data_IF_887580268166
#
_entry.id   IF_887580268166
#
_cell.length_a   1.000
_cell.length_b   1.000
_cell.length_c   1.000
_cell.angle_alpha   90.00
_cell.angle_beta   90.00
_cell.angle_gamma   90.00
#
_symmetry.space_group_name_H-M   'P 1'
#
loop_
_entity.id
_entity.type
_entity.pdbx_description
1 polymer ?
#
# COMPACT_ATOMS: atom_id res chain seq x y z
N UNK A 1 33.26 -27.18 -58.18
CA UNK A 1 34.21 -27.65 -58.12
C UNK A 1 34.59 -28.29 -56.86
N UNK A 2 34.01 -29.70 -56.32
CA UNK A 2 35.46 -30.29 -56.08
C UNK A 2 35.51 -30.81 -54.83
N UNK A 3 35.87 -31.07 -53.49
CA UNK A 3 35.82 -33.07 -53.76
C UNK A 3 35.17 -33.02 -51.95
N UNK A 4 34.14 -33.96 -51.65
CA UNK A 4 34.52 -35.64 -51.46
C UNK A 4 35.73 -35.83 -50.56
N UNK A 5 35.50 -36.42 -49.71
CA UNK A 5 35.53 -38.01 -49.32
C UNK A 5 35.91 -38.33 -47.59
N UNK A 6 35.25 -38.56 -46.89
CA UNK A 6 34.98 -39.93 -46.26
C UNK A 6 35.71 -40.97 -45.92
N UNK A 7 35.43 -41.63 -45.25
CA UNK A 7 35.87 -42.86 -44.64
C UNK A 7 35.50 -43.69 -43.27
N UNK A 8 34.80 -43.90 -42.49
CA UNK A 8 34.71 -45.23 -42.44
C UNK A 8 35.40 -46.43 -41.06
N UNK A 9 34.72 -46.60 -39.85
CA UNK A 9 34.38 -47.69 -39.72
C UNK A 9 35.83 -48.55 -39.25
N UNK A 10 35.47 -49.10 -37.65
CA UNK A 10 36.55 -50.35 -37.18
C UNK A 10 35.31 -50.87 -35.97
N UNK A 11 34.44 -52.28 -36.44
CA UNK A 11 33.61 -52.96 -35.26
C UNK A 11 34.71 -53.71 -35.00
N UNK A 12 35.27 -54.55 -33.70
CA UNK A 12 35.25 -55.28 -32.92
C UNK A 12 34.54 -55.87 -31.49
N UNK A 13 33.93 -57.04 -31.82
CA UNK A 13 33.25 -57.74 -30.59
C UNK A 13 34.37 -58.32 -30.39
N UNK A 14 34.32 -58.96 -28.93
CA UNK A 14 34.54 -59.77 -28.37
C UNK A 14 33.53 -60.39 -26.90
N UNK A 15 33.11 -61.65 -27.05
CA UNK A 15 32.14 -62.18 -26.50
C UNK A 15 32.89 -63.44 -25.91
N UNK A 16 31.86 -63.51 -24.02
CA UNK A 16 32.43 -65.17 -23.77
C UNK A 16 33.11 -65.08 -22.50
N UNK A 17 32.47 -65.51 -21.28
CA UNK A 17 31.36 -66.62 -20.85
C UNK A 17 31.99 -67.00 -19.45
N UNK A 18 30.65 -67.40 -18.81
CA UNK A 18 30.70 -68.34 -18.22
C UNK A 18 31.20 -68.67 -16.31
N UNK A 19 30.24 -68.42 -15.95
CA UNK A 19 29.82 -69.50 -14.94
C UNK A 19 29.97 -69.85 -13.56
N UNK A 20 28.94 -69.50 -12.36
CA UNK A 20 29.81 -69.49 -11.01
C UNK A 20 28.35 -69.85 -9.99
N UNK A 21 27.81 -70.95 -9.93
CA UNK A 21 26.88 -70.70 -9.09
C UNK A 21 26.78 -70.95 -7.62
N UNK A 22 25.98 -70.00 -7.00
CA UNK A 22 25.89 -70.92 -5.22
C UNK A 22 25.03 -70.03 -4.79
N UNK A 23 24.11 -70.26 -3.69
CA UNK A 23 22.76 -69.40 -3.39
C UNK A 23 22.97 -69.01 -2.06
N UNK A 24 22.93 -67.87 -1.29
CA UNK A 24 22.34 -67.40 -0.34
C UNK A 24 21.55 -66.31 -0.04
N UNK A 25 20.76 -66.77 0.56
CA UNK A 25 19.63 -66.06 0.99
C UNK A 25 20.07 -64.48 2.04
N UNK A 26 19.75 -63.49 1.63
CA UNK A 26 18.37 -62.50 2.89
C UNK A 26 18.38 -60.60 2.69
N UNK A 27 17.10 -60.36 2.20
CA UNK A 27 16.77 -59.19 2.89
C UNK A 27 17.89 -57.60 2.39
N UNK A 28 16.89 -57.06 1.63
CA UNK A 28 17.26 -55.67 2.33
C UNK A 28 16.61 -54.93 0.68
N UNK A 29 15.56 -54.80 0.33
CA UNK A 29 14.87 -54.01 -0.79
C UNK A 29 14.83 -52.62 -0.03
N UNK A 30 15.84 -51.40 -0.63
CA UNK A 30 16.09 -50.37 -0.54
C UNK A 30 15.50 -49.45 -2.33
N UNK A 31 14.42 -49.61 -2.32
CA UNK A 31 14.12 -48.78 -3.36
C UNK A 31 14.04 -47.38 -3.07
N UNK A 32 14.95 -46.71 -3.47
CA UNK A 32 15.41 -45.63 -4.09
C UNK A 32 14.28 -44.92 -4.96
N UNK A 33 13.31 -44.35 -4.01
CA UNK A 33 12.39 -43.71 -4.80
C UNK A 33 13.21 -42.25 -5.13
N UNK A 34 13.28 -42.22 -6.32
CA UNK A 34 13.32 -40.97 -7.21
C UNK A 34 12.70 -39.86 -6.92
N UNK A 35 11.72 -39.33 -5.75
CA UNK A 35 11.30 -38.06 -5.78
C UNK A 35 11.85 -36.95 -6.02
N UNK A 36 11.74 -37.08 -7.40
CA UNK A 36 11.29 -35.64 -8.76
C UNK A 36 10.08 -34.86 -7.55
N UNK A 37 10.44 -34.01 -7.09
CA UNK A 37 9.41 -33.35 -6.73
C UNK A 37 9.05 -32.48 -8.18
N UNK A 38 8.35 -32.87 -8.66
CA UNK A 38 7.65 -32.28 -10.03
C UNK A 38 7.27 -30.97 -9.08
N UNK A 39 8.40 -29.83 -9.51
CA UNK A 39 7.42 -28.18 -9.72
C UNK A 39 6.05 -27.82 -10.25
N UNK A 40 5.25 -28.25 -9.58
CA UNK A 40 3.75 -27.98 -10.37
C UNK A 40 4.36 -26.57 -10.30
N UNK A 41 4.59 -26.04 -11.99
CA UNK A 41 4.62 -24.76 -12.52
C UNK A 41 3.24 -24.97 -12.57
N UNK A 42 2.67 -23.64 -11.71
CA UNK A 42 1.24 -23.08 -11.63
C UNK A 42 1.08 -22.56 -12.65
N UNK A 43 0.33 -22.16 -13.33
CA UNK A 43 -0.38 -21.12 -14.55
C UNK A 43 -0.04 -19.74 -13.63
N UNK A 44 0.83 -18.93 -13.96
CA UNK A 44 0.45 -17.17 -13.36
C UNK A 44 -0.96 -16.57 -13.23
N UNK A 45 -1.16 -16.34 -12.30
CA UNK A 45 -2.25 -15.83 -12.12
C UNK A 45 -2.51 -14.39 -12.06
N UNK A 46 -3.58 -13.63 -13.40
CA UNK A 46 -3.49 -12.29 -12.94
C UNK A 46 -3.90 -11.84 -11.68
N UNK A 47 -3.30 -10.62 -11.12
CA UNK A 47 -3.45 -9.98 -9.89
C UNK A 47 -3.29 -8.62 -10.74
N UNK A 48 -4.81 -7.84 -10.57
CA UNK A 48 -4.94 -6.37 -10.71
C UNK A 48 -4.75 -5.52 -9.46
N UNK A 49 -4.26 -4.80 -9.23
CA UNK A 49 -3.71 -3.58 -8.35
C UNK A 49 -4.27 -2.54 -8.98
N UNK A 50 -4.93 -1.47 -7.89
CA UNK A 50 -4.36 -0.08 -8.07
C UNK A 50 -3.75 0.88 -6.98
N UNK A 51 -3.69 1.85 -6.88
CA UNK A 51 -3.07 2.66 -5.50
C UNK A 51 -3.14 4.29 -6.01
N UNK A 52 -3.47 5.19 -4.97
CA UNK A 52 -3.42 6.14 -5.22
C UNK A 52 -2.70 7.01 -5.43
N UNK A 53 -2.62 7.98 -6.22
CA UNK A 53 -1.22 8.95 -5.11
C UNK A 53 -0.40 9.55 -4.65
N UNK A 54 0.72 8.88 -4.28
CA UNK A 54 0.89 9.20 -3.45
C UNK A 54 1.90 8.19 -2.31
N UNK A 55 1.69 8.43 -1.12
CA UNK A 55 2.63 7.13 -0.17
C UNK A 55 2.04 5.97 -0.93
N UNK A 56 0.88 5.42 -0.96
CA UNK A 56 0.26 4.45 -0.85
C UNK A 56 0.76 3.69 -2.34
N UNK A 57 1.18 4.38 -3.26
CA UNK A 57 1.74 4.26 -4.69
C UNK A 57 3.01 3.93 -4.69
N UNK A 58 3.77 4.79 -3.96
CA UNK A 58 4.89 5.12 -3.86
C UNK A 58 5.89 3.83 -3.27
N UNK A 59 5.12 3.07 -1.84
CA UNK A 59 5.19 1.41 -1.55
C UNK A 59 5.63 0.65 -2.66
N UNK A 60 4.56 0.52 -3.77
CA UNK A 60 4.67 -0.48 -4.52
C UNK A 60 5.58 -0.03 -5.90
N UNK A 61 6.52 1.13 -5.90
CA UNK A 61 7.44 1.42 -7.22
C UNK A 61 8.90 0.45 -7.53
N UNK A 62 9.11 -0.35 -6.50
CA UNK A 62 9.84 -1.15 -6.94
C UNK A 62 9.40 -2.53 -7.33
N UNK A 63 8.25 -2.99 -6.48
CA UNK A 63 7.80 -4.35 -7.41
C UNK A 63 6.85 -3.93 -8.78
N UNK A 64 6.92 -2.48 -8.71
CA UNK A 64 6.40 -2.16 -10.21
C UNK A 64 7.53 -2.33 -11.61
N UNK A 65 8.46 -1.85 -11.37
CA UNK A 65 10.12 -1.61 -11.80
C UNK A 65 10.85 -2.95 -11.86
N UNK A 66 10.23 -4.11 -11.33
CA UNK A 66 10.64 -5.64 -11.06
C UNK A 66 9.76 -6.28 -12.11
N UNK A 67 8.11 -5.65 -12.18
CA UNK A 67 7.43 -6.56 -12.95
C UNK A 67 7.90 -5.95 -14.38
N UNK A 68 7.63 -4.81 -14.91
CA UNK A 68 8.35 -3.85 -15.89
C UNK A 68 9.49 -4.62 -16.42
N UNK A 69 10.57 -4.54 -15.75
CA UNK A 69 11.89 -5.25 -16.10
C UNK A 69 12.25 -7.00 -16.51
N UNK A 70 10.31 -7.53 -16.08
CA UNK A 70 10.64 -8.78 -16.10
C UNK A 70 10.77 -10.11 -15.00
N UNK A 71 11.42 -8.92 -14.22
CA UNK A 71 12.09 -9.97 -13.06
C UNK A 71 11.19 -11.10 -12.38
N UNK A 72 10.24 -10.61 -12.24
CA UNK A 72 8.73 -11.09 -11.27
C UNK A 72 8.10 -12.08 -12.79
N UNK A 73 8.39 -13.38 -12.28
CA UNK A 73 7.09 -14.37 -13.30
C UNK A 73 6.57 -15.13 -12.57
N UNK A 74 6.40 -15.44 -11.31
CA UNK A 74 5.19 -15.82 -10.51
C UNK A 74 4.08 -15.78 -10.74
N UNK A 75 3.80 -14.50 -10.98
CA UNK A 75 1.99 -13.62 -11.34
C UNK A 75 2.12 -12.89 -12.65
N UNK A 76 1.29 -12.76 -13.19
CA UNK A 76 0.96 -11.54 -13.89
C UNK A 76 0.56 -10.35 -13.60
N UNK A 77 1.06 -9.64 -12.89
CA UNK A 77 1.08 -8.55 -12.17
C UNK A 77 0.41 -7.09 -13.29
N UNK A 78 -0.40 -6.64 -12.95
CA UNK A 78 -0.59 -5.19 -13.48
C UNK A 78 -1.02 -4.43 -12.42
N UNK A 79 -0.50 -2.83 -13.05
CA UNK A 79 -0.77 -2.07 -12.20
C UNK A 79 -1.75 -0.33 -12.90
N UNK A 80 -2.47 -0.04 -11.77
CA UNK A 80 -2.89 1.34 -12.04
C UNK A 80 -2.88 2.30 -11.14
N UNK A 81 -2.38 3.35 -11.41
CA UNK A 81 -2.12 4.56 -10.30
C UNK A 81 -3.64 5.54 -10.78
N UNK A 82 -3.93 5.90 -9.50
CA UNK A 82 -5.51 6.74 -9.61
C UNK A 82 -5.08 8.29 -8.44
N UNK A 83 -5.93 8.93 -9.24
CA UNK A 83 -5.95 10.14 -8.09
C UNK A 83 -6.78 9.97 -7.09
N UNK A 84 -7.60 9.64 -7.17
CA UNK A 84 -8.87 9.35 -6.23
C UNK A 84 -9.66 7.88 -6.02
N UNK A 85 -10.11 7.89 -4.77
CA UNK A 85 -10.46 6.93 -4.15
C UNK A 85 -11.72 6.10 -5.23
N UNK A 86 -12.69 6.95 -5.97
CA UNK A 86 -13.70 7.10 -6.72
C UNK A 86 -13.62 6.43 -7.98
N UNK A 87 -12.35 6.28 -8.22
CA UNK A 87 -11.59 5.56 -9.20
C UNK A 87 -11.38 4.04 -9.14
N UNK A 88 -10.96 3.88 -7.71
CA UNK A 88 -10.85 2.65 -7.70
C UNK A 88 -11.95 1.72 -6.62
N UNK A 89 -12.84 2.02 -5.87
CA UNK A 89 -13.37 1.06 -5.28
C UNK A 89 -14.58 1.04 -5.85
N UNK A 90 -15.33 1.13 -7.40
CA UNK A 90 -16.28 0.88 -7.79
C UNK A 90 -15.20 -0.29 -8.54
N UNK A 91 -14.48 0.12 -9.08
CA UNK A 91 -13.30 -1.58 -9.94
C UNK A 91 -13.62 -2.85 -9.13
N UNK A 92 -12.87 -2.46 -8.09
CA UNK A 92 -12.32 -3.32 -6.70
C UNK A 92 -13.38 -4.08 -6.59
N UNK A 93 -14.61 -3.32 -6.19
CA UNK A 93 -16.28 -4.14 -5.90
C UNK A 93 -16.48 -4.67 -7.08
N UNK A 94 -16.83 -4.50 -8.06
CA UNK A 94 -16.96 -5.08 -9.23
C UNK A 94 -16.17 -6.08 -10.04
N UNK A 95 -15.07 -6.19 -9.49
CA UNK A 95 -14.09 -7.63 -9.19
C UNK A 95 -12.99 -7.17 -10.59
N UNK A 96 -13.02 -5.85 -11.02
CA UNK A 96 -11.82 -5.57 -12.13
C UNK A 96 -10.51 -4.95 -11.85
N UNK A 97 -10.75 -5.02 -10.11
CA UNK A 97 -9.16 -5.16 -9.65
C UNK A 97 -9.77 -5.77 -8.63
N UNK A 98 -8.14 -6.60 -8.45
CA UNK A 98 -8.66 -7.38 -7.14
C UNK A 98 -7.63 -7.26 -5.77
N UNK A 99 -6.72 -6.54 -5.69
CA UNK A 99 -6.05 -5.49 -4.99
C UNK A 99 -5.84 -3.90 -4.83
N UNK A 100 -6.21 -3.63 -3.82
CA UNK A 100 -6.06 -1.96 -3.73
C UNK A 100 -5.18 -1.19 -2.76
N UNK A 101 -4.78 0.09 -2.68
CA UNK A 101 -4.26 0.77 -1.80
C UNK A 101 -5.13 1.83 -1.70
N UNK A 102 -6.04 1.53 -0.66
CA UNK A 102 -7.29 2.42 -0.13
C UNK A 102 -7.33 3.67 0.91
N UNK A 103 -7.46 4.53 1.49
CA UNK A 103 -7.67 5.15 3.00
C UNK A 103 -7.86 4.32 3.66
N UNK A 104 -7.46 4.48 5.06
CA UNK A 104 -7.80 3.08 6.79
C UNK A 104 -9.52 2.93 6.62
N UNK A 105 -10.19 4.32 6.83
CA UNK A 105 -11.11 4.20 6.95
C UNK A 105 -11.58 3.49 6.14
N UNK A 106 -12.13 3.86 4.31
CA UNK A 106 -12.48 3.48 3.68
C UNK A 106 -12.60 1.89 3.39
N UNK A 107 -11.47 0.94 4.12
CA UNK A 107 -11.58 0.01 4.12
C UNK A 107 -13.00 -0.49 4.67
N UNK A 108 -13.22 0.08 5.64
CA UNK A 108 -14.03 -0.48 6.90
C UNK A 108 -15.12 -0.30 5.93
N UNK A 109 -15.78 0.83 5.55
CA UNK A 109 -16.84 1.39 4.74
C UNK A 109 -17.27 -0.26 3.63
N UNK A 110 -16.09 0.23 2.65
CA UNK A 110 -15.69 -1.00 2.16
C UNK A 110 -16.59 -2.78 2.40
N UNK A 111 -15.71 -3.06 3.29
CA UNK A 111 -16.23 -4.18 4.33
C UNK A 111 -17.75 -4.00 4.41
N UNK A 112 -18.14 -3.35 5.08
CA UNK A 112 -19.56 -2.98 5.44
C UNK A 112 -20.46 -3.29 4.17
N UNK A 113 -20.40 -2.25 3.73
CA UNK A 113 -21.22 -2.11 2.24
C UNK A 113 -20.86 -3.22 1.46
N UNK A 114 -20.11 -4.16 1.48
CA UNK A 114 -20.34 -5.15 0.47
C UNK A 114 -20.50 -6.41 1.13
N UNK A 115 -20.74 -6.32 2.89
CA UNK A 115 -20.66 -7.48 3.57
C UNK A 115 -19.88 -8.39 3.59
N UNK A 116 -18.87 -8.18 3.80
CA UNK A 116 -17.21 -9.06 4.04
C UNK A 116 -17.23 -9.24 2.73
N UNK A 117 -16.94 -8.69 1.66
CA UNK A 117 -16.17 -8.55 0.54
C UNK A 117 -14.84 -8.54 0.20
N UNK A 118 -14.35 -7.29 1.51
CA UNK A 118 -12.86 -7.37 1.37
C UNK A 118 -12.22 -7.82 2.36
N UNK A 119 -11.62 -7.75 2.64
CA UNK A 119 -10.14 -8.06 3.70
C UNK A 119 -9.13 -6.95 3.13
N UNK A 120 -8.24 -6.34 4.36
CA UNK A 120 -7.46 -5.66 4.75
C UNK A 120 -6.07 -6.97 4.54
N UNK A 121 -4.72 -6.77 3.67
CA UNK A 121 -4.15 -7.24 3.71
C UNK A 121 -2.45 -6.82 4.60
N UNK A 122 -2.68 -5.09 4.48
CA UNK A 122 -1.31 -4.49 5.13
C UNK A 122 -2.11 -3.01 5.76
N UNK A 123 -1.44 -2.72 6.78
CA UNK A 123 -1.11 -1.51 6.92
C UNK A 123 0.06 -0.75 5.82
N UNK A 124 -0.31 0.27 5.24
CA UNK A 124 0.91 0.72 4.13
C UNK A 124 1.24 1.80 4.68
N UNK A 125 0.86 3.01 5.14
CA UNK A 125 1.12 4.32 5.60
C UNK A 125 0.32 4.96 6.68
N UNK A 126 1.23 4.93 7.31
CA UNK A 126 0.94 5.87 9.10
C UNK A 126 0.76 7.27 8.88
N UNK A 127 0.43 8.44 9.52
CA UNK A 127 0.26 9.34 9.55
C UNK A 127 1.26 10.19 8.95
N UNK A 128 0.51 11.15 7.93
CA UNK A 128 0.89 12.32 6.51
C UNK A 128 0.30 12.94 6.57
N UNK A 129 -0.30 13.65 7.37
CA UNK A 129 -1.20 14.54 7.29
C UNK A 129 -0.89 15.99 7.85
N UNK A 130 -0.77 16.85 7.40
CA UNK A 130 -0.49 18.17 7.98
C UNK A 130 -1.13 19.43 7.07
N UNK A 131 -1.31 20.41 8.44
CA UNK A 131 -1.73 21.78 7.71
C UNK A 131 -0.87 22.05 7.56
N UNK A 132 -0.79 23.08 6.69
CA UNK A 132 -0.01 23.60 5.85
C UNK A 132 -0.43 25.12 5.50
N UNK A 133 0.38 26.06 5.73
CA UNK A 133 0.53 28.08 6.03
C UNK A 133 0.93 28.63 5.12
N UNK A 134 0.50 29.21 4.57
CA UNK A 134 1.61 30.73 3.63
C UNK A 134 1.09 31.91 4.43
N UNK A 135 1.83 31.94 5.60
CA UNK A 135 1.59 32.74 6.93
C UNK A 135 2.30 32.60 8.04
N UNK A 136 1.79 33.07 9.05
CA UNK A 136 2.34 32.51 10.72
C UNK A 136 1.04 32.62 11.27
N UNK A 137 -0.31 32.26 11.03
CA UNK A 137 -1.30 32.65 11.95
C UNK A 137 -1.71 30.96 12.71
N UNK A 138 -1.20 30.11 12.49
CA UNK A 138 -1.11 28.99 13.00
C UNK A 138 -0.57 28.10 13.91
N UNK A 139 -0.35 28.48 15.32
CA UNK A 139 0.74 27.80 15.93
C UNK A 139 0.24 26.52 16.78
N UNK A 140 -0.94 26.17 16.89
CA UNK A 140 -1.98 25.32 17.68
C UNK A 140 -2.94 25.12 16.69
N UNK A 141 -3.40 23.19 16.76
CA UNK A 141 -5.15 23.66 16.63
C UNK A 141 -6.12 24.39 16.74
N UNK A 142 -6.36 24.70 17.95
CA UNK A 142 -6.90 25.99 18.46
C UNK A 142 -6.71 27.22 17.76
N UNK A 143 -5.86 27.67 16.71
CA UNK A 143 -6.08 28.66 16.06
C UNK A 143 -6.21 28.42 14.28
N UNK A 144 -7.12 26.95 14.27
CA UNK A 144 -7.80 26.69 13.20
C UNK A 144 -9.17 27.45 13.01
N UNK A 145 -9.62 27.84 14.23
CA UNK A 145 -11.02 28.30 14.99
C UNK A 145 -11.19 29.81 13.88
N UNK A 146 -12.67 29.83 12.97
CA UNK A 146 -12.82 31.31 12.22
C UNK A 146 -12.13 30.98 10.84
N UNK A 147 -11.38 29.93 10.59
CA UNK A 147 -9.77 29.91 9.28
C UNK A 147 -10.59 29.05 8.25
N UNK A 148 -10.59 29.47 6.86
CA UNK A 148 -11.15 28.47 5.58
C UNK A 148 -9.26 27.54 5.74
N UNK A 149 -9.96 26.05 5.35
CA UNK A 149 -9.17 25.42 5.15
C UNK A 149 -9.11 24.22 3.73
N UNK A 150 -8.04 24.04 2.75
CA UNK A 150 -8.16 24.04 1.63
C UNK A 150 -8.02 22.81 1.36
N UNK A 151 -8.94 21.10 1.75
CA UNK A 151 -8.59 19.96 1.83
C UNK A 151 -9.50 19.13 0.51
N UNK A 152 -8.68 17.89 0.43
CA UNK A 152 -9.34 16.62 -0.47
C UNK A 152 -9.23 15.39 0.38
N UNK A 153 -10.44 14.76 -0.38
CA UNK A 153 -10.49 13.84 0.79
C UNK A 153 -11.57 13.69 1.54
N UNK A 154 -12.53 14.25 1.40
CA UNK A 154 -14.27 14.27 1.52
C UNK A 154 -14.77 12.66 1.66
N UNK A 155 -15.24 12.38 3.08
CA UNK A 155 -15.64 11.02 3.09
C UNK A 155 -14.44 9.69 2.94
N UNK A 156 -13.53 10.33 2.83
CA UNK A 156 -11.78 9.02 3.88
C UNK A 156 -11.02 9.73 4.95
N UNK A 157 -10.24 8.99 5.27
CA UNK A 157 -9.27 9.41 6.67
C UNK A 157 -9.12 10.91 6.55
N UNK A 158 -8.48 11.83 5.25
CA UNK A 158 -7.94 13.01 5.84
C UNK A 158 -9.64 14.08 7.08
N UNK A 159 -10.72 13.61 5.63
CA UNK A 159 -11.67 14.86 6.70
C UNK A 159 -12.11 14.13 8.25
N UNK A 160 -12.08 12.82 8.51
CA UNK A 160 -12.12 12.38 9.89
C UNK A 160 -11.11 12.59 10.48
N UNK A 161 -9.93 12.43 10.37
CA UNK A 161 -8.76 12.33 11.20
C UNK A 161 -8.97 14.53 11.32
N UNK A 162 -9.26 14.97 10.44
CA UNK A 162 -9.34 16.81 10.88
C UNK A 162 -10.55 16.78 11.85
N UNK A 163 -11.48 16.02 11.89
CA UNK A 163 -13.14 16.64 12.36
C UNK A 163 -13.00 16.07 13.43
N UNK A 164 -11.53 14.58 13.92
CA UNK A 164 -11.73 13.85 14.90
C UNK A 164 -11.19 15.33 15.78
N UNK A 165 -9.56 15.51 15.42
CA UNK A 165 -8.54 16.10 16.05
C UNK A 165 -9.41 17.80 16.78
N UNK A 166 -10.38 18.12 15.53
CA UNK A 166 -10.64 19.72 15.79
C UNK A 166 -11.61 19.39 17.14
N UNK A 167 -12.63 18.63 17.14
CA UNK A 167 -13.31 18.71 18.04
C UNK A 167 -13.02 17.74 19.73
N UNK A 168 -11.18 17.49 19.49
CA UNK A 168 -10.68 16.74 20.89
C UNK A 168 -10.01 18.25 21.30
N UNK A 169 -9.81 19.05 20.65
CA UNK A 169 -9.32 20.72 20.73
C UNK A 169 -10.41 21.31 20.88
N UNK A 170 -12.04 21.26 21.08
CA UNK A 170 -12.91 21.75 22.02
C UNK A 170 -13.62 22.59 20.66
N UNK A 171 -13.34 22.13 19.35
CA UNK A 171 -14.06 23.34 18.53
C UNK A 171 -15.20 21.80 17.48
N UNK A 172 -16.22 22.80 17.51
CA UNK A 172 -16.89 22.14 15.78
C UNK A 172 -16.70 22.25 14.75
N UNK A 173 -16.24 20.81 14.07
CA UNK A 173 -15.49 20.80 12.38
C UNK A 173 -16.93 21.36 11.74
N UNK A 174 -17.95 21.87 11.94
CA UNK A 174 -19.00 22.00 10.91
C UNK A 174 -19.52 23.49 11.24
N UNK A 175 -18.88 24.57 12.34
CA UNK A 175 -19.33 25.77 12.87
C UNK A 175 -18.05 26.41 12.99
N UNK A 176 -16.72 26.47 13.57
CA UNK A 176 -16.05 26.68 13.96
C UNK A 176 -15.15 26.85 12.74
N UNK A 177 -14.57 26.15 11.59
CA UNK A 177 -14.15 26.07 10.60
C UNK A 177 -14.75 26.21 9.28
N UNK A 178 -13.47 26.70 8.57
CA UNK A 178 -14.71 26.09 6.68
C UNK A 178 -14.10 25.60 6.38
N UNK A 179 -14.49 24.25 5.81
CA UNK A 179 -13.64 23.15 5.04
C UNK A 179 -13.68 23.72 3.45
N UNK A 180 -12.83 23.81 2.63
CA UNK A 180 -13.29 23.92 0.82
C UNK A 180 -12.82 22.73 0.66
N UNK A 181 -13.77 22.00 0.15
CA UNK A 181 -13.19 20.57 -0.46
C UNK A 181 -12.72 20.55 -1.83
N UNK A 182 -11.79 19.97 -2.09
CA UNK A 182 -11.53 19.85 -3.67
C UNK A 182 -11.39 18.23 -3.90
N UNK A 183 -11.17 18.28 -5.64
CA UNK A 183 -11.27 17.06 -5.96
C UNK A 183 -9.95 16.46 -5.43
N UNK A 184 -9.06 17.10 -5.70
CA UNK A 184 -7.86 16.53 -5.47
C UNK A 184 -6.53 17.12 -5.17
N UNK A 185 -5.95 16.60 -4.09
CA UNK A 185 -4.72 17.10 -2.85
C UNK A 185 -3.35 18.16 -4.37
N UNK A 186 -3.15 18.14 -5.26
CA UNK A 186 -3.05 18.90 -6.64
C UNK A 186 -4.02 20.50 -6.64
N UNK A 187 -5.33 20.22 -6.74
CA UNK A 187 -5.74 21.03 -6.65
C UNK A 187 -6.01 22.06 -4.95
N UNK A 188 -5.64 21.96 -3.91
CA UNK A 188 -5.40 22.46 -3.08
C UNK A 188 -3.80 22.93 -3.07
N UNK A 189 -3.35 22.49 -3.27
CA UNK A 189 -1.35 23.20 -3.37
C UNK A 189 -1.85 24.24 -4.62
N UNK A 190 -2.74 24.22 -5.72
CA UNK A 190 -3.07 25.17 -6.10
C UNK A 190 -4.22 26.57 -6.16
N UNK A 191 -4.80 25.95 -5.27
CA UNK A 191 -5.51 27.60 -4.16
C UNK A 191 -4.77 27.62 -3.06
N UNK A 192 -3.67 27.37 -2.30
CA UNK A 192 -3.03 27.43 -1.34
C UNK A 192 -1.50 28.41 -2.43
N UNK A 193 -1.10 28.25 -3.37
CA UNK A 193 -0.28 28.39 -4.18
C UNK A 193 -0.84 30.41 -4.38
N UNK A 194 -2.09 30.28 -4.44
CA UNK A 194 -2.47 31.32 -5.41
C UNK A 194 -3.31 32.63 -3.92
N UNK A 195 -3.32 32.27 -2.92
CA UNK A 195 -3.56 32.56 -1.67
C UNK A 195 -2.79 33.14 -0.27
N UNK A 196 -2.26 34.02 -0.76
CA UNK A 196 -0.94 34.79 0.58
C UNK A 196 -1.10 34.38 1.54
N UNK A 197 -2.47 34.15 2.15
CA UNK A 197 -2.84 33.71 3.74
C UNK A 197 -3.41 32.61 3.65
N UNK A 198 -3.59 31.79 2.72
CA UNK A 198 -3.97 30.35 2.58
C UNK A 198 -3.21 29.42 3.52
N UNK A 199 -4.50 28.35 3.74
CA UNK A 199 -4.38 27.48 4.96
C UNK A 199 -4.50 26.05 4.10
N UNK A 200 -3.98 25.02 4.27
CA UNK A 200 -4.45 23.64 3.37
C UNK A 200 -4.25 22.52 4.62
N UNK A 201 -4.96 21.49 4.49
CA UNK A 201 -4.91 20.27 4.58
C UNK A 201 -4.14 19.49 3.77
N UNK A 202 -3.27 18.61 3.47
CA UNK A 202 -2.35 17.96 2.93
C UNK A 202 -1.53 17.09 3.20
N UNK A 203 -1.67 16.10 2.42
CA UNK A 203 -0.26 14.69 2.52
C UNK A 203 1.11 15.14 1.92
N UNK A 204 2.03 14.01 2.81
CA UNK A 204 3.04 14.11 1.92
C UNK A 204 2.63 12.89 0.56
N UNK A 205 2.94 13.25 -0.72
CA UNK A 205 4.19 14.37 -1.28
C UNK A 205 4.06 15.85 -1.39
N UNK A 206 2.59 15.94 -1.55
CA UNK A 206 2.01 17.50 -1.84
C UNK A 206 2.33 18.57 -0.94
N UNK A 207 2.61 18.37 0.33
CA UNK A 207 3.49 19.40 1.03
C UNK A 207 4.90 19.72 0.45
N UNK A 208 5.67 18.84 0.37
CA UNK A 208 6.86 19.24 -0.81
C UNK A 208 6.73 20.27 -2.04
N UNK A 209 5.26 19.49 -2.75
CA UNK A 209 4.68 20.21 -3.81
C UNK A 209 4.56 21.39 -4.10
N UNK A 210 3.65 22.01 -2.41
CA UNK A 210 3.45 23.37 -2.24
C UNK A 210 4.80 23.84 -1.67
N UNK A 211 5.63 23.61 -0.71
CA UNK A 211 6.69 24.34 -0.65
C UNK A 211 7.54 24.63 -2.30
N UNK A 212 7.72 23.53 -2.68
CA UNK A 212 8.41 24.02 -4.15
C UNK A 212 7.72 25.25 -4.93
N UNK A 213 6.17 24.94 -5.13
CA UNK A 213 6.02 26.16 -5.94
C UNK A 213 5.99 27.56 -5.24
N UNK A 214 5.73 27.79 -3.83
CA UNK A 214 6.10 28.87 -2.95
C UNK A 214 6.89 28.31 -1.87
N UNK A 215 8.23 28.43 -1.32
CA UNK A 215 8.65 28.11 -0.38
C UNK A 215 8.72 29.54 0.85
N UNK A 216 7.42 29.78 0.77
CA UNK A 216 6.88 30.68 2.01
C UNK A 216 5.74 29.93 2.95
N UNK A 217 5.65 28.99 1.83
CA UNK A 217 4.83 27.77 3.00
C UNK A 217 5.47 27.20 3.87
N UNK A 218 4.56 27.29 4.97
CA UNK A 218 5.73 26.48 6.33
C UNK A 218 4.41 25.25 6.41
N UNK A 219 4.78 24.18 7.29
CA UNK A 219 4.36 22.80 8.13
C UNK A 219 3.80 23.89 9.14
N UNK A 220 2.51 23.91 9.32
CA UNK A 220 1.83 24.55 10.64
C UNK A 220 1.92 23.44 12.01
N UNK A 221 1.19 22.34 11.15
CA UNK A 221 0.89 20.99 12.54
C UNK A 221 1.21 20.08 11.39
N UNK A 222 1.67 19.16 12.17
CA UNK A 222 1.54 17.97 12.07
C UNK A 222 0.63 17.00 12.78
N UNK A 223 -0.67 16.39 11.78
CA UNK A 223 -1.60 16.17 12.47
C UNK A 223 -1.46 14.67 12.61
N UNK A 224 -0.63 13.85 12.77
CA UNK A 224 0.12 13.00 13.35
C UNK A 224 0.84 13.26 15.14
N UNK A 225 1.37 14.31 15.08
CA UNK A 225 1.18 14.51 16.91
C UNK A 225 0.62 15.34 16.94
N UNK A 226 -0.85 16.03 16.38
CA UNK A 226 -2.04 16.06 17.23
C UNK A 226 -2.73 15.44 17.49
N UNK A 227 -2.87 14.08 16.38
CA UNK A 227 -3.30 12.77 16.48
C UNK A 227 -2.63 12.50 18.23
N UNK A 228 -1.46 11.98 18.40
CA UNK A 228 -1.17 11.31 19.58
C UNK A 228 -1.37 12.36 20.92
N UNK A 229 -1.54 13.48 20.78
CA UNK A 229 -1.58 14.48 21.80
C UNK A 229 -3.23 14.14 22.25
N UNK A 230 -4.14 13.97 21.76
CA UNK A 230 -5.35 13.47 21.78
C UNK A 230 -5.10 12.13 22.55
N UNK A 231 -4.20 11.30 22.45
CA UNK A 231 -4.21 9.78 22.61
C UNK A 231 -3.79 9.80 24.46
N UNK A 232 -2.90 10.74 24.77
CA UNK A 232 -2.18 10.85 25.92
C UNK A 232 -3.15 10.23 27.21
N UNK A 233 -4.21 10.58 27.71
CA UNK A 233 -4.80 10.27 28.16
C UNK A 233 -5.71 8.90 28.45
N UNK A 234 -5.67 8.32 27.08
CA UNK A 234 -6.35 7.82 26.82
C UNK A 234 -5.60 5.80 27.35
N UNK A 235 -6.71 5.17 27.89
CA UNK A 235 -6.23 3.50 28.18
C UNK A 235 -5.70 3.17 26.81
N UNK A 236 -6.08 2.84 26.04
CA UNK A 236 -5.92 2.66 24.66
C UNK A 236 -5.75 3.07 23.63
N UNK A 237 -4.48 3.45 23.50
CA UNK A 237 -3.66 4.98 22.60
C UNK A 237 -3.42 4.10 21.08
N UNK A 238 -3.97 4.85 20.11
CA UNK A 238 -4.25 4.77 18.39
C UNK A 238 -3.39 5.47 17.83
N UNK A 239 -2.67 4.96 16.88
CA UNK A 239 -2.15 5.52 15.90
C UNK A 239 -2.84 6.07 14.84
N UNK A 240 -2.62 7.62 14.37
CA UNK A 240 -3.09 7.63 12.88
C UNK A 240 -2.76 6.86 11.92
N UNK A 241 -3.66 6.38 11.18
CA UNK A 241 -3.34 5.56 10.05
C UNK A 241 -4.10 6.20 8.85
N UNK A 242 -3.39 6.06 7.87
CA UNK A 242 -3.91 6.95 6.18
C UNK A 242 -3.85 6.09 5.20
N UNK A 243 -3.57 4.87 5.31
CA UNK A 243 -3.45 3.90 4.20
C UNK A 243 -3.29 2.59 4.41
N UNK A 244 -4.46 1.71 3.71
CA UNK A 244 -4.24 0.46 4.02
C UNK A 244 -4.07 -0.37 2.43
N UNK A 245 -3.58 -1.65 2.31
CA UNK A 245 -3.85 -2.50 1.10
C UNK A 245 -4.57 -3.24 1.37
N UNK A 246 -5.92 -3.15 1.06
CA UNK A 246 -7.04 -4.12 0.41
C UNK A 246 -7.05 -4.99 -0.53
N UNK A 247 -7.90 -6.13 -0.54
CA UNK A 247 -8.02 -7.07 -1.44
C UNK A 247 -9.66 -7.74 -1.53
N UNK A 248 -10.05 -8.53 -2.63
CA UNK A 248 -11.39 -8.73 -2.87
C UNK A 248 -11.31 -10.27 -2.04
N UNK A 249 -12.02 -10.63 -1.21
CA UNK A 249 -12.42 -11.74 -0.07
C UNK A 249 -12.40 -13.14 -1.36
N UNK A 250 -13.16 -12.86 -1.87
CA UNK A 250 -13.22 -13.69 -3.20
C UNK A 250 -11.62 -14.39 -3.71
N UNK A 251 -10.65 -13.03 -4.03
CA UNK A 251 -9.61 -13.66 -4.57
C UNK A 251 -8.54 -13.88 -3.69
N UNK A 252 -8.73 -13.69 -2.41
CA UNK A 252 -7.48 -14.29 -1.55
C UNK A 252 -8.25 -15.71 -1.22
N UNK A 253 -9.61 -16.33 -1.22
CA UNK A 253 -9.70 -17.55 -0.95
C UNK A 253 -9.55 -18.27 -1.96
N UNK A 254 -9.29 -17.64 -3.22
CA UNK A 254 -8.78 -18.73 -4.48
C UNK A 254 -7.81 -18.61 -4.75
N UNK A 255 -6.81 -17.89 -4.49
CA UNK A 255 -5.44 -17.26 -4.59
C UNK A 255 -4.47 -17.06 -3.54
N UNK A 256 -4.65 -17.89 -2.93
CA UNK A 256 -4.19 -17.53 -1.40
C UNK A 256 -2.14 -17.20 -1.36
N UNK A 257 -1.97 -18.04 -2.10
CA UNK A 257 -0.45 -18.35 -2.85
C UNK A 257 0.35 -16.75 -3.69
N UNK A 258 -0.58 -16.68 -4.67
CA UNK A 258 -0.27 -15.12 -5.23
C UNK A 258 -0.59 -14.02 -4.36
N UNK A 259 -1.57 -14.08 -3.26
CA UNK A 259 -1.45 -12.93 -1.97
C UNK A 259 -0.34 -12.70 -1.26
N UNK A 260 -0.24 -14.43 -0.93
CA UNK A 260 1.55 -14.60 -0.53
C UNK A 260 2.28 -13.75 -1.07
N UNK A 261 2.64 -14.43 -2.36
CA UNK A 261 3.44 -13.64 -3.03
C UNK A 261 3.56 -11.95 -3.58
N UNK A 262 2.43 -11.53 -3.78
CA UNK A 262 2.15 -10.36 -3.36
C UNK A 262 2.97 -9.69 -2.14
N UNK A 263 2.27 -9.66 -1.01
CA UNK A 263 3.05 -9.39 0.20
C UNK A 263 4.44 -9.47 0.75
N UNK A 264 4.97 -10.36 0.17
CA UNK A 264 6.49 -10.70 0.49
C UNK A 264 7.51 -9.47 -0.62
N UNK A 265 6.67 -9.15 -1.76
CA UNK A 265 7.69 -8.52 -3.03
C UNK A 265 7.06 -7.26 -2.09
N UNK A 266 5.58 -7.01 -2.14
CA UNK A 266 5.52 -5.68 -1.31
C UNK A 266 6.88 -4.93 -0.15
N UNK A 267 6.56 -6.05 0.90
CA UNK A 267 7.21 -5.74 2.08
C UNK A 267 8.72 -5.41 1.27
N UNK A 268 9.10 -6.23 0.71
CA UNK A 268 10.47 -5.71 -0.30
C UNK A 268 10.67 -4.73 -0.42
N UNK A 269 9.92 -4.37 -1.58
CA UNK A 269 9.49 -2.90 -2.22
C UNK A 269 9.47 -1.26 -1.51
N UNK A 270 8.82 -1.87 -0.60
CA UNK A 270 8.55 -0.91 0.87
C UNK A 270 10.14 -0.64 1.57
N UNK A 271 11.02 -1.78 1.86
CA UNK A 271 11.90 -1.88 2.17
C UNK A 271 13.25 -1.12 1.39
N UNK A 272 13.00 -1.56 0.60
CA UNK A 272 13.83 -0.49 -1.22
C UNK A 272 13.48 0.76 -0.96
N UNK A 273 12.26 0.80 -0.87
CA UNK A 273 11.85 2.61 -1.14
C UNK A 273 12.64 3.14 0.18
N UNK A 274 12.67 2.75 1.18
CA UNK A 274 12.98 3.11 2.62
C UNK A 274 14.41 3.26 3.09
N UNK A 275 15.32 2.42 2.15
CA UNK A 275 17.01 2.03 2.71
C UNK A 275 17.48 2.79 1.34
N UNK A 276 16.84 3.19 0.10
CA UNK A 276 17.45 3.70 -0.92
C UNK A 276 16.38 4.85 -1.86
N UNK A 277 16.49 5.78 -1.11
CA UNK A 277 15.42 6.86 -1.07
C UNK A 277 15.99 7.72 -2.41
N UNK A 278 16.62 7.48 -2.89
CA UNK A 278 17.52 8.35 -4.46
C UNK A 278 17.49 7.52 -5.39
N UNK A 279 17.39 5.81 -5.28
CA UNK A 279 16.45 4.96 -6.44
C UNK A 279 14.86 4.88 -6.83
N UNK A 280 14.25 4.92 -5.03
CA UNK A 280 13.54 5.29 -5.46
C UNK A 280 12.68 6.54 -6.00
N UNK A 281 13.40 7.30 -5.67
CA UNK A 281 12.39 8.72 -5.77
C UNK A 281 12.68 8.78 -7.82
N UNK A 282 13.69 8.36 -8.38
CA UNK A 282 13.81 8.03 -9.59
C UNK A 282 12.28 7.43 -10.19
N UNK A 283 12.17 6.27 -9.64
CA UNK A 283 10.92 5.43 -10.14
C UNK A 283 9.39 5.41 -9.77
N UNK A 284 9.73 6.76 -8.82
CA UNK A 284 8.20 7.32 -8.06
C UNK A 284 8.18 8.44 -8.92
N UNK A 285 9.12 9.20 -9.82
CA UNK A 285 9.54 10.45 -10.86
C UNK A 285 9.17 9.35 -12.09
N UNK A 286 9.16 8.32 -12.86
CA UNK A 286 9.47 7.14 -13.80
C UNK A 286 7.63 6.83 -13.96
N UNK A 287 7.22 6.77 -13.12
CA UNK A 287 5.87 5.87 -12.92
C UNK A 287 4.42 7.43 -12.56
N UNK A 288 5.55 8.46 -12.80
CA UNK A 288 4.51 10.15 -13.06
C UNK A 288 3.79 9.97 -11.45
N UNK A 289 4.02 9.74 -10.31
CA UNK A 289 3.36 9.74 -9.18
C UNK A 289 3.58 11.26 -8.39
N UNK A 290 4.96 11.76 -8.33
CA UNK A 290 5.28 12.98 -8.36
C UNK A 290 6.89 13.35 -8.98
N UNK A 291 7.09 14.76 -9.03
CA UNK A 291 8.75 14.50 -10.17
C UNK A 291 9.53 13.73 -9.03
N UNK A 292 10.78 13.17 -9.45
CA UNK A 292 11.84 13.08 -8.75
C UNK A 292 12.50 13.60 -7.32
N UNK A 293 12.43 14.77 -7.87
CA UNK A 293 13.28 16.08 -7.13
C UNK A 293 12.03 16.16 -5.84
N UNK A 294 10.70 16.18 -6.33
CA UNK A 294 9.82 16.21 -5.28
C UNK A 294 9.61 14.95 -3.96
N UNK A 295 10.02 14.09 -4.61
CA UNK A 295 10.25 12.26 -3.76
C UNK A 295 11.35 12.57 -3.17
N UNK A 296 12.54 12.72 -3.76
CA UNK A 296 13.80 12.58 -3.47
C UNK A 296 13.48 13.16 -1.31
N UNK A 297 12.84 14.59 -1.66
CA UNK A 297 12.53 15.37 -0.42
C UNK A 297 11.59 14.90 0.48
N UNK A 298 9.98 14.22 -0.27
CA UNK A 298 9.05 14.01 0.50
C UNK A 298 8.90 12.45 0.82
N UNK A 299 9.92 11.80 0.26
CA UNK A 299 10.06 10.08 0.70
C UNK A 299 10.41 9.76 2.06
N UNK A 300 11.16 10.62 2.80
CA UNK A 300 11.54 10.68 4.43
C UNK A 300 10.84 10.78 5.19
N UNK A 301 9.15 11.24 5.00
CA UNK A 301 8.00 11.97 5.06
C UNK A 301 7.02 11.41 5.20
N UNK A 302 7.13 10.08 4.01
CA UNK A 302 5.96 9.51 3.54
C UNK A 302 5.55 7.91 4.50
N UNK A 303 6.02 8.04 5.40
CA UNK A 303 5.86 7.18 6.66
C UNK A 303 5.18 5.72 6.06
N UNK A 304 6.15 5.11 4.74
CA UNK A 304 5.49 3.96 4.16
C UNK A 304 5.91 2.92 4.70
N UNK A 305 5.06 1.99 5.37
CA UNK A 305 4.96 0.71 5.76
C UNK A 305 4.29 -0.23 5.46
N UNK A 306 4.85 -1.53 5.66
CA UNK A 306 3.96 -2.95 5.48
C UNK A 306 3.90 -3.78 6.80
N UNK A 307 2.78 -3.34 7.41
CA UNK A 307 2.48 -4.43 8.55
C UNK A 307 1.34 -4.90 8.19
N UNK A 308 1.40 -6.14 8.37
CA UNK A 308 0.79 -7.78 8.35
C UNK A 308 0.46 -8.43 9.88
N UNK A 309 -0.37 -8.90 9.36
CA UNK A 309 -1.19 -10.17 10.38
C UNK A 309 -1.67 -8.69 11.64
N UNK A 310 -0.96 -9.80 13.08
CA UNK A 310 -1.77 -9.50 14.41
C UNK A 310 -1.42 -7.96 14.53
N UNK A 311 -0.14 -7.31 14.53
CA UNK A 311 -0.16 -5.95 14.46
C UNK A 311 -0.63 -5.12 13.27
N UNK A 312 -0.92 -5.14 12.43
CA UNK A 312 -2.05 -4.94 11.11
C UNK A 312 -3.44 -4.91 11.87
N UNK A 313 -3.82 -5.76 12.33
CA UNK A 313 -4.91 -6.16 13.27
C UNK A 313 -5.09 -5.21 14.45
N UNK A 314 -4.17 -5.07 15.16
CA UNK A 314 -4.07 -4.18 16.32
C UNK A 314 -3.90 -2.85 15.92
N UNK A 315 -3.23 -2.01 15.23
CA UNK A 315 -3.11 -0.85 15.30
C UNK A 315 -4.59 -0.43 14.10
N UNK A 316 -4.91 -0.98 13.48
CA UNK A 316 -6.12 -0.67 12.47
C UNK A 316 -7.30 -0.69 13.20
N UNK A 317 -7.82 -1.66 14.15
CA UNK A 317 -9.00 -2.12 14.72
C UNK A 317 -9.04 -0.82 15.52
N UNK A 318 -7.62 -0.57 16.83
CA UNK A 318 -7.72 0.88 17.45
C UNK A 318 -7.73 1.78 16.98
N UNK A 319 -7.59 2.21 15.57
CA UNK A 319 -7.52 3.30 14.38
C UNK A 319 -9.03 3.26 14.08
N UNK A 320 -9.64 2.20 13.68
CA UNK A 320 -11.57 2.22 13.51
C UNK A 320 -12.07 2.44 14.42
N UNK A 321 -11.68 2.21 15.89
CA UNK A 321 -12.80 2.77 17.34
C UNK A 321 -12.48 3.84 17.34
N UNK A 322 -11.42 4.18 17.57
CA UNK A 322 -11.42 5.98 17.30
C UNK A 322 -12.63 6.57 16.55
N UNK A 323 -12.47 6.44 14.97
CA UNK A 323 -13.43 7.11 14.14
C UNK A 323 -14.55 6.84 14.61
N UNK A 324 -15.09 5.36 14.72
CA UNK A 324 -16.34 4.44 15.19
C UNK A 324 -16.90 5.93 16.31
N UNK A 325 -16.42 5.23 17.44
CA UNK A 325 -16.54 6.43 18.49
C UNK A 325 -16.43 8.03 18.53
N UNK A 326 -16.51 8.46 17.35
CA UNK A 326 -16.37 9.88 17.30
C UNK A 326 -17.57 9.71 15.77
N UNK A 327 -17.57 9.10 15.35
CA UNK A 327 -19.01 9.21 14.47
C UNK A 327 -18.93 8.27 13.57
N UNK A 328 -19.86 7.12 13.55
CA UNK A 328 -20.25 5.36 13.09
C UNK A 328 -19.75 5.45 11.85
N UNK A 329 -20.32 6.54 11.20
CA UNK A 329 -20.64 6.47 9.57
C UNK A 329 -19.22 6.88 8.78
N UNK A 330 -18.53 7.24 9.75
CA UNK A 330 -16.86 6.96 9.13
C UNK A 330 -16.10 6.10 8.89
N UNK A 331 -16.59 5.29 9.21
CA UNK A 331 -16.42 3.65 8.75
C UNK A 331 -17.50 2.69 8.22
N UNK A 332 -18.34 3.10 8.03
CA UNK A 332 -19.86 2.41 7.68
C UNK A 332 -20.56 1.98 8.54
N UNK A 333 -20.74 2.40 9.43
CA UNK A 333 -21.90 2.42 10.68
C UNK A 333 -21.51 1.40 11.73
N UNK A 334 -20.41 0.31 11.61
CA UNK A 334 -19.86 -0.66 12.10
C UNK A 334 -18.67 -1.34 12.68
N UNK A 335 -18.05 -1.41 13.56
CA UNK A 335 -16.79 -1.68 13.60
C UNK A 335 -16.67 -3.60 12.47
N UNK A 336 -15.69 -3.36 11.59
CA UNK A 336 -15.40 -4.80 11.08
C UNK A 336 -14.91 -6.13 12.35
N UNK A 337 -15.54 -7.14 11.66
CA UNK A 337 -15.41 -8.48 12.67
C UNK A 337 -14.07 -8.38 12.09
N UNK A 338 -13.47 -9.98 12.69
CA UNK A 338 -11.77 -10.72 12.79
C UNK A 338 -11.59 -11.05 11.54
N UNK A 339 -12.97 -11.68 10.25
CA UNK A 339 -12.71 -11.66 9.34
C UNK A 339 -12.29 -10.57 8.05
N UNK A 340 -12.51 -9.58 8.68
CA UNK A 340 -12.00 -8.20 7.67
C UNK A 340 -10.05 -8.16 7.69
N UNK A 341 -9.57 -8.86 8.65
CA UNK A 341 -8.19 -8.71 8.77
C UNK A 341 -7.67 -10.06 8.30
N UNK A 342 -7.03 -9.98 7.00
CA UNK A 342 -6.41 -10.87 6.53
C UNK A 342 -5.11 -11.32 7.76
N UNK A 343 -5.33 -13.06 7.65
CA UNK A 343 -4.20 -13.64 8.56
C UNK A 343 -3.35 -15.01 7.72
N UNK A 344 -2.77 -14.90 7.61
CA UNK A 344 -1.91 -16.51 6.71
C UNK A 344 -2.10 -17.65 7.42
#
# INVERSE_FOLDING_TARGET
>A
MKKICSWLLVMALFAAALAGCGPREAKGDKTIKDTREKEETSTPVDVRIAALKGPTAMGMVKLMDDVDKGEVKSENYSFQIAASADEVTPKLVQGDLDIAAVPANLSSILYNNTKGKVQVLAVNTLGVLYIVENGETVQSAADLKGKTIYASGKGSTPEYALNYILKENGMDPASDVTIEWKSEHSECVAALANDPSGIAMLPQPFVTTAQKKNPAIRVALDLTEEWDKTQENKEEKSALLTGVVVARTEFVKKHPEPVSDFLERYASSVDFVNADTDQAAKLVGQYEIVTEEVAKKALPECNIVCVTGEEMQKQLSGYLKVLYDANAESIGGSLPEDEFYYSE
#
